data_IF_151135692229
#
_entry.id   IF_151135692229
#
_cell.length_a   1.000
_cell.length_b   1.000
_cell.length_c   1.000
_cell.angle_alpha   90.00
_cell.angle_beta   90.00
_cell.angle_gamma   90.00
#
_symmetry.space_group_name_H-M   'P 1'
#
loop_
_entity.id
_entity.type
_entity.pdbx_description
1 polymer ?
#
# COMPACT_ATOMS: atom_id res chain seq x y z
N UNK A 1 9.07 17.18 4.88
CA UNK A 1 9.00 18.42 3.74
C UNK A 1 9.22 17.12 2.59
N UNK A 2 8.62 17.15 1.62
CA UNK A 2 8.77 16.38 0.83
C UNK A 2 10.38 16.11 -0.08
N UNK A 3 10.81 15.11 -0.20
CA UNK A 3 12.31 14.13 -0.78
C UNK A 3 12.53 15.29 -1.74
N UNK A 4 13.40 15.89 -1.82
CA UNK A 4 13.31 16.25 -3.54
C UNK A 4 14.12 15.56 -4.65
N UNK A 5 14.20 13.84 -4.28
CA UNK A 5 14.98 13.25 -5.04
C UNK A 5 13.46 12.62 -5.71
N UNK A 6 12.25 12.91 -5.01
CA UNK A 6 11.65 11.52 -5.67
C UNK A 6 10.62 12.01 -5.91
N UNK A 7 9.49 11.74 -6.78
CA UNK A 7 8.20 12.54 -7.35
C UNK A 7 6.91 11.30 -7.48
N UNK A 8 5.77 11.67 -6.61
CA UNK A 8 4.81 10.69 -6.76
C UNK A 8 4.52 10.57 -8.31
N UNK A 9 4.08 9.41 -8.75
CA UNK A 9 3.00 9.59 -10.22
C UNK A 9 1.94 10.58 -10.05
N UNK A 10 1.19 10.63 -9.17
CA UNK A 10 -0.11 11.25 -8.80
C UNK A 10 0.43 12.80 -8.50
N UNK A 11 1.70 12.99 -8.40
CA UNK A 11 2.05 14.71 -7.78
C UNK A 11 1.18 15.93 -8.51
N UNK A 12 0.85 15.66 -10.04
CA UNK A 12 0.35 16.86 -10.59
C UNK A 12 -1.07 16.56 -11.06
N UNK A 13 -1.72 15.55 -9.97
CA UNK A 13 -3.05 15.13 -10.09
C UNK A 13 -3.77 15.43 -8.83
N UNK A 14 -3.37 16.24 -7.75
CA UNK A 14 -3.85 17.07 -6.48
C UNK A 14 -5.25 17.23 -6.80
N UNK A 15 -5.34 18.29 -7.30
CA UNK A 15 -6.52 18.71 -7.89
C UNK A 15 -7.93 18.22 -8.22
N UNK A 16 -7.31 16.64 -8.70
CA UNK A 16 -8.17 15.78 -9.44
C UNK A 16 -8.26 14.50 -8.53
N UNK A 17 -7.37 14.95 -7.58
CA UNK A 17 -7.72 13.79 -6.22
C UNK A 17 -8.73 14.59 -5.53
N UNK A 18 -8.47 15.96 -5.22
CA UNK A 18 -9.42 16.37 -4.12
C UNK A 18 -10.90 16.76 -4.77
N UNK A 19 -10.75 17.01 -5.96
CA UNK A 19 -12.03 16.53 -7.11
C UNK A 19 -12.70 15.36 -6.40
N UNK A 20 -12.53 13.68 -6.64
CA UNK A 20 -12.72 12.40 -6.46
C UNK A 20 -13.11 12.47 -4.59
N UNK A 21 -12.56 13.47 -4.05
CA UNK A 21 -12.59 12.58 -2.47
C UNK A 21 -11.67 11.84 -2.35
N UNK A 22 -10.36 12.23 -2.77
CA UNK A 22 -9.25 10.92 -2.45
C UNK A 22 -8.12 11.82 -2.12
N UNK A 23 -7.56 11.53 -1.83
CA UNK A 23 -5.76 12.03 -1.30
C UNK A 23 -4.79 10.52 -1.56
N UNK A 24 -3.66 10.96 -2.12
CA UNK A 24 -2.65 9.95 -2.38
C UNK A 24 -1.52 10.17 -0.66
N UNK A 25 -0.87 8.36 -0.41
CA UNK A 25 0.27 8.48 0.18
C UNK A 25 1.09 7.79 -0.45
N UNK A 26 1.91 8.64 -1.36
CA UNK A 26 3.49 8.00 -1.98
C UNK A 26 4.57 7.93 -0.83
N UNK A 27 5.24 6.90 -1.55
CA UNK A 27 6.45 6.55 -0.98
C UNK A 27 6.38 5.66 0.94
N UNK A 28 5.27 5.04 0.81
CA UNK A 28 5.38 3.89 1.78
C UNK A 28 6.80 3.03 1.57
N UNK A 29 7.01 2.12 2.53
CA UNK A 29 7.96 1.52 3.17
C UNK A 29 7.12 0.04 2.47
N UNK A 30 8.05 -0.57 1.64
CA UNK A 30 7.17 -2.11 0.96
C UNK A 30 8.07 -2.67 1.10
N UNK A 31 7.59 -4.07 2.19
CA UNK A 31 8.54 -5.52 1.61
C UNK A 31 7.31 -6.59 1.71
N UNK A 32 7.98 -7.19 0.93
CA UNK A 32 7.74 -8.32 0.55
C UNK A 32 8.12 -9.59 1.52
N UNK A 33 7.08 -10.34 2.20
CA UNK A 33 7.54 -11.55 2.99
C UNK A 33 7.18 -12.80 2.20
N UNK A 34 7.49 -13.56 2.38
CA UNK A 34 7.70 -15.21 2.18
C UNK A 34 8.10 -16.21 3.20
N UNK A 35 6.77 -16.61 3.80
CA UNK A 35 7.66 -17.44 4.93
C UNK A 35 6.14 -18.83 5.07
N UNK A 36 6.82 -20.08 5.45
CA UNK A 36 5.52 -20.71 5.50
C UNK A 36 4.51 -20.52 6.45
N UNK A 37 3.43 -20.19 6.37
CA UNK A 37 1.96 -20.02 6.97
C UNK A 37 2.33 -20.54 8.63
N UNK A 38 2.69 -21.44 8.52
CA UNK A 38 3.11 -22.48 9.94
C UNK A 38 3.85 -21.07 11.35
N UNK A 39 4.74 -20.75 10.73
CA UNK A 39 5.43 -19.92 10.84
C UNK A 39 5.15 -18.04 11.46
N UNK A 40 3.60 -18.06 11.13
CA UNK A 40 3.09 -16.48 10.41
C UNK A 40 3.03 -15.56 12.23
N UNK A 41 2.95 -16.46 13.25
CA UNK A 41 2.94 -16.12 14.51
C UNK A 41 4.57 -15.64 15.17
N UNK A 42 5.62 -15.38 14.49
CA UNK A 42 6.82 -15.15 14.43
C UNK A 42 6.90 -13.90 14.11
N UNK A 43 6.28 -13.27 13.10
CA UNK A 43 6.10 -12.05 12.61
C UNK A 43 5.86 -10.75 13.74
N UNK A 44 6.80 -9.49 14.02
CA UNK A 44 6.39 -8.21 14.81
C UNK A 44 4.86 -8.26 13.93
N UNK A 45 4.20 -8.18 13.28
CA UNK A 45 2.82 -7.94 12.23
C UNK A 45 2.35 -9.21 12.54
N UNK A 46 0.73 -8.97 12.86
CA UNK A 46 -0.63 -10.24 12.60
C UNK A 46 -0.66 -10.23 10.93
N UNK A 47 -0.21 -11.19 10.50
CA UNK A 47 -0.14 -11.91 9.60
C UNK A 47 -1.62 -12.34 8.66
N UNK A 48 -2.26 -11.42 8.05
CA UNK A 48 -3.54 -12.15 7.66
C UNK A 48 -3.72 -14.04 7.31
N UNK A 49 -4.34 -14.82 7.49
CA UNK A 49 -4.43 -16.63 6.83
C UNK A 49 -5.09 -16.37 6.11
N UNK A 50 -6.28 -15.76 5.98
CA UNK A 50 -7.53 -15.41 5.54
C UNK A 50 -6.84 -14.97 3.55
N UNK A 51 -7.41 -16.04 2.27
CA UNK A 51 -7.26 -14.98 1.01
C UNK A 51 -8.07 -14.05 1.13
N UNK A 52 -7.24 -12.56 0.42
CA UNK A 52 -7.81 -11.51 0.29
C UNK A 52 -8.23 -10.49 1.72
N UNK A 53 -7.37 -10.63 2.31
CA UNK A 53 -7.45 -9.96 3.73
C UNK A 53 -6.50 -8.86 3.91
N UNK A 54 -6.31 -8.02 4.68
CA UNK A 54 -5.11 -7.12 5.46
C UNK A 54 -5.89 -7.39 7.03
N UNK A 55 -4.63 -7.11 7.59
CA UNK A 55 -4.24 -6.05 8.89
C UNK A 55 -4.03 -4.94 8.53
N UNK A 56 -4.16 -3.97 10.18
CA UNK A 56 -3.05 -3.03 9.74
C UNK A 56 -3.56 -2.41 11.96
N UNK A 57 -2.45 -2.07 11.59
CA UNK A 57 -2.51 -0.56 12.93
C UNK A 57 -2.44 0.72 12.00
N UNK A 58 -1.78 1.36 13.13
CA UNK A 58 -1.40 3.33 13.10
C UNK A 58 -0.08 3.63 12.16
N UNK A 59 0.55 2.26 11.63
CA UNK A 59 1.66 2.88 11.08
C UNK A 59 1.81 1.95 9.99
N UNK A 60 1.39 0.63 10.04
CA UNK A 60 1.94 -0.73 9.26
C UNK A 60 0.68 -1.28 8.65
N UNK A 61 0.64 -2.08 7.78
CA UNK A 61 -0.03 -2.85 7.60
C UNK A 61 0.27 -4.07 6.41
N UNK A 62 -0.29 -5.42 6.82
CA UNK A 62 0.42 -6.66 6.21
C UNK A 62 -1.25 -6.89 5.03
N UNK A 63 -0.83 -7.09 4.36
CA UNK A 63 -1.20 -7.38 2.61
C UNK A 63 -1.24 -8.84 2.65
N UNK A 64 -2.13 -9.77 2.51
CA UNK A 64 -2.19 -11.29 2.13
C UNK A 64 -1.84 -11.08 0.48
N UNK A 65 -1.19 -11.76 -0.06
CA UNK A 65 -0.53 -11.98 -1.42
C UNK A 65 -0.87 -13.49 -1.65
N UNK A 66 -0.59 -14.16 -0.89
CA UNK A 66 -0.90 -15.79 -1.43
C UNK A 66 -0.44 -16.68 0.02
N UNK A 67 -0.68 -17.87 0.24
CA UNK A 67 -0.70 -18.90 1.22
C UNK A 67 0.31 -18.51 2.15
N UNK A 68 1.63 -18.34 1.52
CA UNK A 68 2.90 -17.98 2.16
C UNK A 68 3.51 -16.72 1.48
N UNK A 69 2.86 -15.86 1.25
CA UNK A 69 2.98 -14.57 0.82
C UNK A 69 2.47 -12.88 1.22
N UNK A 70 3.24 -12.24 2.01
CA UNK A 70 2.43 -11.07 2.12
C UNK A 70 3.11 -9.82 1.67
N UNK A 71 2.72 -8.64 1.64
CA UNK A 71 3.74 -7.12 1.28
C UNK A 71 2.79 -5.94 2.96
N UNK A 72 4.05 -6.42 3.14
CA UNK A 72 4.47 -5.45 4.99
C UNK A 72 4.41 -3.81 4.24
N UNK A 73 3.26 -3.26 4.69
CA UNK A 73 3.64 -1.57 4.30
C UNK A 73 4.15 -1.08 5.49
N UNK A 74 4.97 0.20 5.40
CA UNK A 74 4.76 1.22 6.49
C UNK A 74 5.27 2.43 6.25
N UNK A 75 5.45 3.81 7.27
CA UNK A 75 5.55 5.02 7.27
C UNK A 75 7.12 4.70 6.02
N UNK A 76 7.25 6.43 5.11
CA UNK A 76 8.16 6.25 4.47
C UNK A 76 9.60 6.14 4.72
N UNK A 77 10.86 5.87 4.51
CA UNK A 77 12.05 5.38 4.85
C UNK A 77 11.94 4.48 6.00
N UNK A 78 10.72 3.82 6.55
CA UNK A 78 10.84 2.75 7.83
C UNK A 78 11.38 1.58 6.80
N UNK A 79 12.10 1.07 5.62
CA UNK A 79 11.63 -0.06 5.10
C UNK A 79 12.84 -1.21 6.00
N UNK A 80 14.02 -0.36 5.89
CA UNK A 80 15.38 -0.83 6.37
C UNK A 80 15.03 -1.39 8.14
N UNK A 81 13.96 -0.89 8.71
CA UNK A 81 13.83 -1.40 10.11
C UNK A 81 12.87 -2.49 9.77
N UNK A 82 11.50 -2.35 9.23
CA UNK A 82 10.80 -3.68 8.61
C UNK A 82 11.34 -4.86 8.13
N UNK A 83 12.45 -4.40 6.95
CA UNK A 83 13.70 -5.53 7.06
C UNK A 83 14.12 -6.44 7.98
N UNK A 84 14.51 -5.93 8.66
CA UNK A 84 15.37 -5.73 9.70
C UNK A 84 14.35 -6.86 11.09
N UNK A 85 13.41 -6.10 10.90
CA UNK A 85 12.93 -6.53 12.65
C UNK A 85 12.07 -7.86 11.62
N UNK A 86 11.55 -8.21 11.01
CA UNK A 86 11.13 -9.74 10.27
C UNK A 86 12.57 -10.21 10.04
N UNK A 87 13.66 -9.92 9.35
CA UNK A 87 14.87 -11.38 9.15
C UNK A 87 15.17 -11.83 10.42
N UNK A 88 15.67 -11.32 11.61
CA UNK A 88 15.42 -11.44 12.89
C UNK A 88 14.22 -12.46 13.42
N UNK A 89 13.04 -11.91 13.15
CA UNK A 89 11.95 -12.56 13.80
C UNK A 89 11.90 -14.07 13.05
N UNK A 90 12.11 -13.92 12.32
CA UNK A 90 12.63 -15.41 11.24
C UNK A 90 13.93 -15.62 10.86
N UNK A 91 15.24 -15.83 11.88
CA UNK A 91 15.94 -16.30 12.05
C UNK A 91 16.39 -17.35 11.71
N UNK A 92 15.17 -18.33 12.52
CA UNK A 92 15.68 -20.00 12.57
C UNK A 92 14.53 -20.66 11.61
N UNK A 93 14.13 -19.74 10.63
CA UNK A 93 13.14 -20.73 9.76
C UNK A 93 13.54 -20.47 8.26
N UNK A 94 13.25 -20.96 6.97
CA UNK A 94 13.18 -20.38 5.86
C UNK A 94 12.15 -19.09 5.44
N UNK A 95 12.60 -18.15 5.06
CA UNK A 95 12.11 -17.18 4.47
C UNK A 95 12.58 -16.19 3.35
N UNK A 96 11.75 -15.22 2.99
CA UNK A 96 12.38 -14.53 1.91
C UNK A 96 11.77 -12.92 2.56
N UNK A 97 12.58 -12.30 2.82
CA UNK A 97 12.58 -10.71 2.95
C UNK A 97 13.08 -9.73 2.17
N UNK A 98 12.53 -9.22 1.04
CA UNK A 98 12.81 -8.00 0.18
C UNK A 98 12.28 -7.00 -0.05
N UNK A 99 12.90 -5.69 0.59
CA UNK A 99 12.23 -4.26 0.46
C UNK A 99 12.36 -4.17 -0.84
N UNK A 100 10.87 -4.09 -1.43
CA UNK A 100 10.85 -3.73 -3.21
C UNK A 100 10.49 -2.07 -3.60
N UNK A 101 11.98 -1.49 -2.89
CA UNK A 101 11.81 -0.22 -3.14
C UNK A 101 12.31 0.01 -4.91
N UNK A 102 11.06 1.52 -5.04
CA UNK A 102 11.61 1.48 -6.65
C UNK A 102 10.17 1.32 -7.50
N UNK A 103 8.89 0.96 -7.04
CA UNK A 103 7.71 1.01 -7.15
C UNK A 103 6.62 2.36 -6.68
N UNK A 104 6.11 3.25 -6.99
CA UNK A 104 5.97 4.41 -6.53
C UNK A 104 4.24 3.89 -6.49
N UNK A 105 4.02 2.85 -6.26
CA UNK A 105 2.44 2.52 -5.61
C UNK A 105 2.21 3.72 -4.85
N UNK A 106 1.14 4.07 -5.58
CA UNK A 106 -0.17 5.00 -4.89
C UNK A 106 -1.33 4.71 -3.95
N UNK A 107 -0.91 4.62 -2.92
CA UNK A 107 -2.59 4.64 -2.29
C UNK A 107 -3.16 5.49 -2.38
N UNK A 108 -4.38 5.38 -3.32
CA UNK A 108 -5.66 6.53 -2.93
C UNK A 108 -6.51 6.09 -1.43
N UNK A 109 -6.71 6.65 -0.97
CA UNK A 109 -7.90 6.86 0.43
C UNK A 109 -8.75 7.66 0.24
N UNK A 110 -9.97 6.87 0.25
CA UNK A 110 -11.41 7.66 0.37
C UNK A 110 -11.62 8.57 1.69
N UNK A 111 -11.91 10.01 1.58
CA UNK A 111 -11.61 10.74 2.58
C UNK A 111 -13.03 10.52 3.93
N UNK A 112 -14.12 9.34 2.75
CA UNK A 112 -15.02 9.23 3.99
C UNK A 112 -15.23 8.18 4.66
N UNK A 113 -15.17 7.28 3.62
CA UNK A 113 -14.91 5.37 4.28
C UNK A 113 -13.41 5.21 4.20
N UNK A 114 -12.85 4.90 5.01
CA UNK A 114 -11.38 4.51 5.07
C UNK A 114 -10.66 3.32 4.40
N UNK A 115 -11.55 3.37 2.81
CA UNK A 115 -10.79 2.09 2.31
C UNK A 115 -9.66 2.86 1.48
N UNK A 116 -8.26 2.11 2.10
CA UNK A 116 -7.14 2.67 0.72
C UNK A 116 -7.26 1.73 0.14
N UNK A 117 -7.05 1.87 -1.34
CA UNK A 117 -6.71 1.42 -2.40
C UNK A 117 -5.26 1.76 -3.02
N UNK A 118 -4.38 0.21 -2.94
CA UNK A 118 -3.08 0.18 -3.73
C UNK A 118 -2.85 0.22 -5.06
N UNK A 119 -2.65 1.40 -5.59
CA UNK A 119 -2.31 1.13 -6.94
C UNK A 119 -1.11 1.11 -7.50
N UNK A 120 -0.58 0.29 -8.38
CA UNK A 120 0.50 0.34 -9.11
C UNK A 120 0.50 1.81 -9.69
N UNK A 121 1.83 2.27 -10.02
CA UNK A 121 2.03 3.47 -10.74
C UNK A 121 1.66 4.01 -12.28
N UNK A 122 2.06 2.76 -12.91
CA UNK A 122 1.50 2.58 -14.23
C UNK A 122 -0.10 2.40 -14.45
N UNK A 123 -0.85 2.69 -13.71
CA UNK A 123 -2.02 2.12 -13.12
C UNK A 123 -2.81 3.92 -12.97
N UNK A 124 -2.25 4.23 -12.42
CA UNK A 124 -2.50 5.33 -11.59
C UNK A 124 -3.38 6.63 -12.15
N UNK A 125 -2.80 6.90 -13.05
CA UNK A 125 -3.70 7.76 -13.90
C UNK A 125 -4.70 7.52 -14.49
N UNK A 126 -5.14 6.24 -14.78
CA UNK A 126 -6.38 5.64 -15.42
C UNK A 126 -7.33 5.49 -14.54
N UNK A 127 -7.03 5.19 -13.19
CA UNK A 127 -7.54 5.38 -12.53
C UNK A 127 -8.55 6.84 -12.24
N UNK A 128 -7.64 7.49 -11.82
CA UNK A 128 -8.27 9.07 -11.48
C UNK A 128 -9.13 9.27 -12.61
N UNK A 129 -8.70 8.68 -13.55
CA UNK A 129 -9.57 9.47 -15.03
C UNK A 129 -10.54 9.11 -15.17
N UNK A 130 -10.47 7.42 -14.69
CA UNK A 130 -11.74 6.86 -14.66
C UNK A 130 -12.75 7.31 -13.57
N UNK A 131 -12.67 7.75 -12.64
CA UNK A 131 -13.22 8.18 -11.23
C UNK A 131 -13.77 9.53 -11.23
N UNK A 132 -12.84 10.12 -12.34
CA UNK A 132 -13.05 11.69 -12.54
C UNK A 132 -14.86 11.10 -13.73
N UNK A 133 -14.30 10.52 -14.47
CA UNK A 133 -15.47 10.38 -15.55
C UNK A 133 -17.19 9.76 -15.11
N UNK A 134 -17.03 8.54 -14.19
CA UNK A 134 -17.78 8.39 -13.35
C UNK A 134 -18.65 9.32 -12.48
N UNK A 135 -18.14 9.82 -11.26
CA UNK A 135 -18.41 11.93 -10.96
C UNK A 135 -19.14 12.40 -11.61
N UNK A 136 -18.53 12.63 -13.05
CA UNK A 136 -19.01 13.69 -13.96
C UNK A 136 -20.77 12.80 -14.74
N UNK A 137 -20.65 11.83 -14.81
CA UNK A 137 -21.63 10.79 -15.23
C UNK A 137 -22.73 11.20 -14.29
N UNK A 138 -22.56 10.46 -12.60
CA UNK A 138 -23.58 10.53 -11.52
C UNK A 138 -23.89 12.34 -11.39
N UNK A 139 -23.29 13.00 -11.50
CA UNK A 139 -23.98 15.06 -11.41
C UNK A 139 -24.53 15.16 -12.47
N UNK A 140 -24.62 14.51 -13.83
CA UNK A 140 -25.65 14.73 -14.81
C UNK A 140 -26.93 14.10 -14.62
N UNK A 141 -27.38 13.17 -13.70
CA UNK A 141 -28.53 12.28 -13.68
C UNK A 141 -28.97 13.00 -12.43
N UNK A 142 -29.15 15.07 -12.56
CA UNK A 142 -29.92 14.86 -11.33
C UNK A 142 -30.02 16.80 -11.83
N UNK A 143 -30.28 16.90 -13.24
CA UNK A 143 -30.55 18.52 -13.52
C UNK A 143 -31.88 17.77 -14.26
#
# INVERSE_FOLDING_TARGET
MADARARSPLADRVADLTTIGAEQVPFLAQVDLRVDPEHADLAPYALPLEPDTAWHDEHHAALWLGPDEWLILGPADTAHEIVTALEAAFADVQRSVVDVLGRAQVILHERTETTGILVRPSFADYLVDLLLAVRGATGGVGA
#
